data_IF_081074951379
#
_entry.id   IF_081074951379
#
_cell.length_a   1.000
_cell.length_b   1.000
_cell.length_c   1.000
_cell.angle_alpha   90.00
_cell.angle_beta   90.00
_cell.angle_gamma   90.00
#
_symmetry.space_group_name_H-M   'P 1'
#
loop_
_entity.id
_entity.type
_entity.pdbx_description
1 polymer ?
#
# COMPACT_ATOMS: atom_id res chain seq x y z
N UNK A 1 -46.05 -22.46 -15.73
CA UNK A 1 -44.49 -21.14 -15.40
C UNK A 1 -43.44 -21.84 -14.41
N UNK A 2 -42.45 -22.77 -15.18
CA UNK A 2 -40.92 -23.50 -14.92
C UNK A 2 -40.46 -23.65 -15.48
N UNK A 3 -40.31 -23.12 -17.36
CA UNK A 3 -39.31 -23.01 -18.31
C UNK A 3 -38.85 -21.72 -18.01
N UNK A 4 -39.13 -20.32 -17.43
CA UNK A 4 -38.67 -19.40 -17.97
C UNK A 4 -37.06 -19.23 -16.63
N UNK A 5 -37.03 -20.22 -15.87
CA UNK A 5 -36.22 -20.26 -14.90
C UNK A 5 -34.64 -20.81 -15.25
N UNK A 6 -35.05 -21.66 -16.18
CA UNK A 6 -33.49 -22.71 -16.90
C UNK A 6 -32.87 -22.28 -17.92
N UNK A 7 -34.10 -20.86 -18.68
CA UNK A 7 -33.50 -20.29 -19.85
C UNK A 7 -32.26 -19.34 -19.34
N UNK A 8 -32.52 -18.46 -18.13
CA UNK A 8 -31.68 -17.74 -17.70
C UNK A 8 -30.56 -17.98 -17.42
N UNK A 9 -30.47 -18.68 -16.26
CA UNK A 9 -29.05 -19.79 -15.88
C UNK A 9 -28.23 -20.04 -17.18
N UNK A 10 -28.72 -20.65 -18.48
CA UNK A 10 -27.46 -20.76 -19.36
C UNK A 10 -27.20 -19.98 -19.90
N UNK A 11 -28.15 -18.57 -20.64
CA UNK A 11 -27.41 -17.60 -21.30
C UNK A 11 -26.06 -17.21 -20.35
N UNK A 12 -25.53 -17.30 -18.82
CA UNK A 12 -24.74 -17.19 -17.90
C UNK A 12 -23.71 -17.41 -17.97
N UNK A 13 -23.43 -18.94 -18.74
CA UNK A 13 -22.75 -19.68 -19.16
C UNK A 13 -22.05 -19.99 -20.36
N UNK A 14 -22.49 -19.06 -21.03
CA UNK A 14 -22.26 -19.30 -22.88
C UNK A 14 -22.12 -18.16 -23.15
N UNK A 15 -21.10 -18.02 -23.77
CA UNK A 15 -20.33 -16.94 -24.90
C UNK A 15 -20.86 -14.67 -24.62
N UNK A 16 -19.83 -15.18 -23.63
CA UNK A 16 -19.38 -13.42 -23.38
C UNK A 16 -17.80 -13.92 -23.34
N UNK A 17 -16.77 -14.22 -23.63
CA UNK A 17 -15.90 -12.95 -24.56
C UNK A 17 -14.27 -13.16 -23.83
N UNK A 18 -13.92 -13.43 -24.91
CA UNK A 18 -12.09 -13.34 -24.27
C UNK A 18 -12.36 -12.30 -23.40
N UNK A 19 -11.81 -12.32 -21.80
CA UNK A 19 -11.29 -11.12 -21.04
C UNK A 19 -10.51 -10.37 -21.77
N UNK A 20 -10.72 -9.77 -22.59
CA UNK A 20 -9.79 -8.35 -23.09
C UNK A 20 -9.32 -7.93 -21.51
N UNK A 21 -8.00 -7.67 -21.55
CA UNK A 21 -7.57 -6.94 -20.40
C UNK A 21 -7.76 -5.43 -21.36
N UNK A 22 -8.86 -5.61 -20.84
CA UNK A 22 -9.31 -3.90 -20.82
C UNK A 22 -7.90 -3.29 -19.88
N UNK A 23 -7.15 -2.73 -20.74
CA UNK A 23 -6.21 -1.79 -20.20
C UNK A 23 -6.91 -1.00 -19.53
N UNK A 24 -6.98 -0.33 -18.14
CA UNK A 24 -7.80 0.42 -17.78
C UNK A 24 -8.15 1.70 -18.56
N UNK A 25 -9.19 2.27 -18.70
CA UNK A 25 -9.39 3.40 -19.77
C UNK A 25 -9.46 4.66 -19.15
N UNK A 26 -8.96 4.51 -17.60
CA UNK A 26 -8.32 5.59 -16.73
C UNK A 26 -6.80 5.58 -16.59
N UNK A 27 -6.55 6.98 -16.80
CA UNK A 27 -5.15 7.22 -16.72
C UNK A 27 -4.50 6.68 -15.29
N UNK A 28 -3.23 6.24 -15.49
CA UNK A 28 -2.68 5.76 -14.82
C UNK A 28 -2.27 6.65 -13.62
N UNK A 29 -2.74 5.90 -11.71
CA UNK A 29 -1.85 6.97 -11.19
C UNK A 29 -0.67 7.49 -11.09
N UNK A 30 -0.37 8.58 -11.58
CA UNK A 30 1.38 8.96 -11.43
C UNK A 30 2.07 9.66 -10.29
N UNK A 31 2.51 9.20 -9.34
CA UNK A 31 3.42 9.93 -8.72
C UNK A 31 4.72 10.04 -9.92
N UNK A 32 5.20 11.25 -8.86
CA UNK A 32 6.44 11.47 -9.74
C UNK A 32 7.25 10.47 -9.46
N UNK A 33 8.33 10.18 -10.82
CA UNK A 33 9.29 8.73 -11.17
C UNK A 33 11.01 9.43 -10.59
N UNK A 34 10.77 10.99 -11.20
CA UNK A 34 11.96 11.74 -11.22
C UNK A 34 12.38 12.46 -9.97
N UNK A 35 11.57 12.51 -9.10
CA UNK A 35 12.03 12.71 -7.61
C UNK A 35 11.21 12.15 -6.53
N UNK A 36 11.28 12.45 -5.33
CA UNK A 36 11.01 11.92 -4.50
C UNK A 36 9.34 12.60 -4.17
N UNK A 37 8.31 11.65 -3.49
CA UNK A 37 7.02 12.00 -3.65
C UNK A 37 6.88 13.10 -2.59
N UNK A 38 6.37 13.71 -2.52
CA UNK A 38 6.28 15.39 -1.84
C UNK A 38 4.76 15.05 -0.99
N UNK A 39 4.15 15.70 -0.07
CA UNK A 39 2.76 15.61 0.83
C UNK A 39 1.95 16.21 -0.47
N UNK A 40 2.20 16.92 -1.49
CA UNK A 40 1.04 18.08 -2.29
C UNK A 40 0.77 16.72 -3.40
N UNK A 41 1.88 15.58 -3.34
CA UNK A 41 1.14 14.86 -4.63
C UNK A 41 1.04 13.32 -4.32
N UNK A 42 1.11 13.31 -2.74
CA UNK A 42 -0.30 12.50 -1.91
C UNK A 42 -1.97 12.88 -2.28
N UNK A 43 -1.83 13.94 -1.41
CA UNK A 43 -2.74 14.54 -1.50
C UNK A 43 -3.78 14.95 -2.60
N UNK A 44 -2.93 14.93 -4.39
CA UNK A 44 -3.34 15.48 -5.42
C UNK A 44 -4.04 13.50 -6.06
N UNK A 45 -3.46 12.53 -5.18
CA UNK A 45 -3.63 11.21 -5.48
C UNK A 45 -4.72 10.70 -5.55
N UNK A 46 -5.48 10.37 -7.04
CA UNK A 46 -7.08 10.53 -7.41
C UNK A 46 -6.51 8.18 -7.65
N UNK A 47 -7.30 7.78 -6.55
CA UNK A 47 -7.11 6.28 -6.69
C UNK A 47 -8.37 5.69 -7.64
N UNK A 48 -8.25 5.07 -8.71
CA UNK A 48 -9.52 4.18 -9.28
C UNK A 48 -10.43 3.59 -8.16
N UNK A 49 -11.60 3.72 -8.51
CA UNK A 49 -12.49 2.80 -7.60
C UNK A 49 -12.18 1.03 -8.34
N UNK A 50 -12.17 0.31 -7.03
CA UNK A 50 -12.30 -1.05 -7.52
C UNK A 50 -12.79 -2.07 -6.96
N UNK A 51 -13.66 -2.81 -7.25
CA UNK A 51 -14.37 -3.94 -7.05
C UNK A 51 -13.79 -4.73 -5.58
N UNK A 52 -12.73 -4.60 -5.07
CA UNK A 52 -12.22 -5.39 -4.37
C UNK A 52 -11.87 -4.26 -2.95
N UNK A 53 -12.91 -4.51 -2.06
CA UNK A 53 -13.27 -3.59 -1.24
C UNK A 53 -12.32 -3.11 -0.06
N UNK A 54 -11.72 -2.37 -0.13
CA UNK A 54 -11.05 -1.31 0.93
C UNK A 54 -12.64 0.06 0.48
N UNK A 55 -12.83 0.58 1.78
CA UNK A 55 -13.51 1.43 2.04
C UNK A 55 -12.63 2.92 1.79
N UNK A 56 -13.38 3.30 0.67
CA UNK A 56 -12.74 4.85 0.17
C UNK A 56 -12.80 5.91 1.46
N UNK A 57 -13.07 6.09 2.43
CA UNK A 57 -13.29 6.54 3.28
C UNK A 57 -12.06 6.28 4.22
N UNK A 58 -11.84 5.34 4.83
CA UNK A 58 -10.65 4.49 5.52
C UNK A 58 -9.26 4.93 4.48
N UNK A 59 -9.24 4.66 2.84
CA UNK A 59 -8.16 5.15 2.34
C UNK A 59 -7.67 6.56 2.47
N UNK A 60 -8.67 7.28 2.21
CA UNK A 60 -8.73 8.58 2.02
C UNK A 60 -8.15 9.15 3.27
N UNK A 61 -8.54 8.66 4.54
CA UNK A 61 -8.14 9.02 5.86
C UNK A 61 -6.81 8.46 6.03
N UNK A 62 -5.96 7.39 5.57
CA UNK A 62 -5.16 7.18 5.42
C UNK A 62 -3.78 7.97 5.03
N UNK A 63 -4.12 8.20 3.34
CA UNK A 63 -3.67 9.42 2.43
C UNK A 63 -3.50 10.37 3.44
N UNK A 64 -4.28 11.28 3.96
CA UNK A 64 -4.54 12.27 4.72
C UNK A 64 -3.21 12.54 5.77
N UNK A 65 -3.63 11.42 6.57
CA UNK A 65 -2.56 11.39 7.38
C UNK A 65 -1.26 10.76 6.99
N UNK A 66 -0.82 10.27 6.18
CA UNK A 66 0.62 10.19 5.55
C UNK A 66 0.87 11.38 4.72
N UNK A 67 0.14 12.43 4.03
CA UNK A 67 0.48 13.86 3.68
C UNK A 67 1.34 14.14 4.87
N UNK A 68 0.00 13.69 5.80
CA UNK A 68 0.50 15.24 7.16
C UNK A 68 2.08 14.80 7.62
N UNK A 69 2.48 13.46 7.28
CA UNK A 69 3.81 12.86 7.96
C UNK A 69 5.12 12.94 7.14
N UNK A 70 4.64 13.32 5.91
CA UNK A 70 5.56 13.39 4.64
C UNK A 70 5.85 14.69 4.78
N UNK A 71 4.94 15.44 5.10
CA UNK A 71 5.07 17.38 5.57
C UNK A 71 5.65 17.63 6.33
N UNK A 72 5.72 17.00 7.51
CA UNK A 72 6.95 17.12 8.93
C UNK A 72 7.85 16.46 8.64
N UNK A 73 8.25 15.17 8.10
CA UNK A 73 10.01 14.64 7.65
C UNK A 73 10.46 15.93 6.56
N UNK A 74 9.85 16.45 5.80
CA UNK A 74 10.38 17.30 4.87
C UNK A 74 10.71 18.35 5.32
N UNK A 75 9.70 19.03 6.61
CA UNK A 75 10.45 20.05 7.56
C UNK A 75 11.35 19.78 8.41
N UNK A 76 11.89 18.80 8.69
CA UNK A 76 12.74 18.19 9.60
C UNK A 76 14.19 17.78 9.00
N UNK A 77 14.10 17.92 7.28
CA UNK A 77 15.16 17.30 6.68
C UNK A 77 15.24 18.82 6.30
N UNK A 78 14.76 19.96 5.80
CA UNK A 78 15.04 21.32 5.80
C UNK A 78 15.96 21.39 6.81
N UNK A 79 15.06 21.91 8.32
CA UNK A 79 15.57 22.08 9.18
C UNK A 79 16.94 21.72 9.32
N UNK A 80 17.69 20.17 9.29
CA UNK A 80 18.70 19.05 9.63
C UNK A 80 19.77 20.26 8.33
N UNK A 81 18.76 19.93 7.15
CA UNK A 81 19.71 20.51 5.82
C UNK A 81 20.46 22.61 6.09
N UNK A 82 19.44 23.25 6.54
CA UNK A 82 19.59 24.38 6.96
C UNK A 82 20.86 24.42 8.26
N UNK A 83 21.22 23.34 9.42
CA UNK A 83 21.95 23.17 10.04
C UNK A 83 23.45 23.22 10.04
N UNK A 84 23.17 22.32 8.80
CA UNK A 84 24.84 21.69 7.91
C UNK A 84 25.19 23.01 7.53
N UNK A 85 24.56 23.32 6.54
CA UNK A 85 24.74 24.41 6.08
C UNK A 85 25.30 25.71 6.78
N UNK A 86 24.65 26.14 7.80
CA UNK A 86 25.23 27.16 9.08
C UNK A 86 26.00 26.92 9.46
N UNK A 87 26.60 25.45 9.47
CA UNK A 87 28.09 24.96 10.20
C UNK A 87 27.65 24.76 11.60
N UNK A 88 26.86 25.07 11.97
CA UNK A 88 26.40 24.57 13.71
C UNK A 88 26.21 22.94 14.04
N UNK A 89 26.01 21.79 13.31
CA UNK A 89 25.99 20.71 13.90
C UNK A 89 26.97 19.39 12.75
N UNK A 90 27.76 18.97 13.49
CA UNK A 90 28.13 17.45 13.56
C UNK A 90 26.75 16.72 14.42
N UNK A 91 25.70 16.12 14.36
CA UNK A 91 24.73 15.40 14.93
C UNK A 91 25.18 14.57 15.50
N UNK A 92 25.40 14.09 16.99
CA UNK A 92 25.58 12.84 17.37
C UNK A 92 25.02 11.42 16.90
N UNK A 93 25.40 10.67 15.65
CA UNK A 93 24.92 9.08 15.30
C UNK A 93 23.91 8.78 16.67
N UNK A 94 23.39 9.18 17.90
CA UNK A 94 23.27 8.80 19.61
C UNK A 94 22.03 8.33 19.93
N UNK A 95 21.88 7.71 18.44
CA UNK A 95 20.06 7.29 18.58
C UNK A 95 19.85 6.41 17.65
N UNK A 96 20.32 6.04 17.24
CA UNK A 96 20.22 4.36 16.54
C UNK A 96 20.04 3.00 17.73
N UNK A 97 19.68 3.09 18.76
CA UNK A 97 19.43 1.92 19.40
C UNK A 97 18.73 0.67 19.00
N UNK A 98 19.66 -0.23 18.60
CA UNK A 98 18.74 -1.11 18.08
C UNK A 98 18.70 -1.84 18.98
N UNK A 99 17.38 -1.92 20.11
CA UNK A 99 16.51 -2.48 21.06
C UNK A 99 16.13 -3.89 20.25
N UNK A 100 17.47 -4.72 19.92
CA UNK A 100 17.15 -6.29 19.50
C UNK A 100 16.45 -7.12 20.54
N UNK A 101 15.56 -6.88 20.63
CA UNK A 101 14.11 -8.21 21.03
C UNK A 101 12.68 -7.64 20.64
N UNK A 102 12.33 -8.55 19.26
CA UNK A 102 11.34 -10.04 19.69
C UNK A 102 11.71 -10.53 19.04
N UNK A 103 12.54 -11.90 19.16
CA UNK A 103 12.75 -13.29 19.06
C UNK A 103 10.77 -13.63 18.54
N UNK A 104 10.74 -13.83 18.05
CA UNK A 104 9.75 -14.29 17.39
C UNK A 104 10.39 -15.99 17.55
N UNK A 105 9.79 -16.32 18.14
CA UNK A 105 9.62 -17.49 18.69
C UNK A 105 9.02 -18.25 18.00
N UNK A 106 9.42 -18.63 16.58
CA UNK A 106 9.12 -19.86 16.28
C UNK A 106 8.68 -21.18 16.65
N UNK A 107 7.63 -21.55 17.65
CA UNK A 107 7.24 -22.59 18.40
C UNK A 107 8.02 -23.83 17.37
N UNK A 108 8.93 -24.66 17.95
CA UNK A 108 9.31 -26.15 17.05
C UNK A 108 8.25 -27.08 17.15
N UNK A 109 8.31 -27.09 15.79
CA UNK A 109 7.44 -28.00 15.41
C UNK A 109 8.16 -29.45 16.06
N UNK A 110 7.49 -29.80 16.76
CA UNK A 110 7.71 -31.23 17.84
C UNK A 110 7.35 -32.20 16.79
N UNK A 111 8.83 -33.06 16.66
CA UNK A 111 8.69 -34.32 16.63
C UNK A 111 7.17 -34.87 16.09
N UNK A 112 6.80 -35.55 15.00
CA UNK A 112 5.71 -35.99 14.48
C UNK A 112 6.48 -37.10 14.38
N UNK A 113 7.20 -37.71 15.29
CA UNK A 113 7.77 -39.41 15.53
C UNK A 113 6.72 -40.25 14.75
N UNK A 114 7.14 -41.22 13.74
CA UNK A 114 7.06 -42.70 13.79
C UNK A 114 5.19 -42.80 13.37
N UNK A 115 4.48 -42.76 12.44
CA UNK A 115 3.87 -43.46 12.27
C UNK A 115 3.32 -43.44 10.38
N UNK A 116 4.30 -44.41 9.75
CA UNK A 116 4.04 -45.54 8.38
C UNK A 116 4.83 -46.34 8.21
N UNK A 117 4.55 -47.27 8.45
CA UNK A 117 5.16 -48.69 8.14
C UNK A 117 4.34 -49.22 7.26
#
# INVERSE_FOLDING_TARGET
MAVILGTLALVATGRGGELSREEPDRPPVRLPEDRLVDAVDVNRLRLPLAFRGYRMDEVDRVLDRLAGEIAERDRQIDALGQELLSGAGTPPLEGYVDDGRRDVEHPNQTDEDAEAR
#
